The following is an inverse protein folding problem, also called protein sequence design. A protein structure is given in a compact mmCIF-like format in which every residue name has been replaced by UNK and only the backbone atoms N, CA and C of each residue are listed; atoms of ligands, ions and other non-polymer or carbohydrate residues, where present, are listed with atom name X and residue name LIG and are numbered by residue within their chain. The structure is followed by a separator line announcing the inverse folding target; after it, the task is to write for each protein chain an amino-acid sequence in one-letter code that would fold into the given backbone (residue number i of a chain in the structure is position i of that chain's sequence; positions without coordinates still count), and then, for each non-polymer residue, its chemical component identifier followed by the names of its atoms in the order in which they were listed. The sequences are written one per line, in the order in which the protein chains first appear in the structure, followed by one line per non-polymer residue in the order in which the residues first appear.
data_IF_566402803219
#
_entry.id   IF_566402803219
#
_cell.length_a   1.000
_cell.length_b   1.000
_cell.length_c   1.000
_cell.angle_alpha   90.00
_cell.angle_beta   90.00
_cell.angle_gamma   90.00
#
_symmetry.space_group_name_H-M   'P 1'
#
loop_
_entity.id
_entity.type
_entity.pdbx_description
1 polymer ?
#
# COMPACT_ATOMS: atom_id res chain seq x y z
N UNK A 1 -28.66 -44.53 21.39
CA UNK A 1 -27.79 -43.56 21.25
C UNK A 1 -28.38 -42.11 20.22
N UNK A 2 -29.03 -41.47 20.36
CA UNK A 2 -29.32 -41.09 18.82
C UNK A 2 -28.02 -40.12 19.01
N UNK A 3 -27.43 -40.31 17.48
CA UNK A 3 -26.64 -39.11 16.67
C UNK A 3 -26.83 -37.93 17.02
N UNK A 4 -26.27 -36.81 17.60
CA UNK A 4 -26.89 -35.66 17.32
C UNK A 4 -25.98 -35.16 15.85
N UNK A 5 -26.84 -34.54 14.83
CA UNK A 5 -26.58 -33.75 13.62
C UNK A 5 -25.69 -32.85 13.76
N UNK A 6 -24.47 -33.24 13.34
CA UNK A 6 -23.42 -31.78 12.80
C UNK A 6 -24.49 -31.21 12.36
N UNK A 7 -24.47 -29.64 12.78
CA UNK A 7 -25.20 -28.65 12.28
C UNK A 7 -23.84 -28.30 11.26
N UNK A 8 -23.74 -28.45 9.70
CA UNK A 8 -22.82 -28.18 8.80
C UNK A 8 -22.93 -26.62 9.01
N UNK A 9 -21.98 -26.21 9.80
CA UNK A 9 -21.35 -24.98 9.53
C UNK A 9 -20.39 -24.72 8.33
N UNK A 10 -20.90 -24.56 7.39
CA UNK A 10 -19.84 -24.01 6.30
C UNK A 10 -20.82 -22.83 6.11
N UNK A 11 -20.58 -21.77 6.44
CA UNK A 11 -21.05 -19.94 6.49
C UNK A 11 -20.62 -19.43 4.97
N UNK A 12 -19.91 -20.06 4.05
CA UNK A 12 -18.83 -19.58 2.53
C UNK A 12 -19.59 -20.26 1.99
N UNK A 13 -20.59 -19.91 1.19
CA UNK A 13 -21.26 -21.05 0.05
C UNK A 13 -22.42 -20.51 -0.98
N UNK A 14 -23.21 -19.75 -0.51
CA UNK A 14 -24.23 -18.37 -1.20
C UNK A 14 -23.51 -17.93 -2.80
N UNK A 15 -23.86 -17.73 -3.45
CA UNK A 15 -23.73 -17.26 -4.77
C UNK A 15 -23.40 -15.94 -4.50
N UNK A 16 -23.82 -14.94 -3.59
CA UNK A 16 -24.03 -13.68 -2.90
C UNK A 16 -22.46 -13.61 -1.90
N UNK A 17 -22.23 -14.65 -1.44
CA UNK A 17 -20.74 -14.70 -0.68
C UNK A 17 -19.49 -14.86 -1.50
N UNK A 18 -19.72 -15.54 -2.36
CA UNK A 18 -18.85 -15.81 -3.57
C UNK A 18 -18.66 -14.73 -4.25
N UNK A 19 -19.83 -13.83 -4.59
CA UNK A 19 -19.82 -12.72 -5.85
C UNK A 19 -19.28 -11.32 -4.70
N UNK A 20 -19.40 -11.60 -3.37
CA UNK A 20 -18.49 -10.94 -2.63
C UNK A 20 -16.99 -10.64 -1.85
N UNK A 21 -16.88 -11.91 -2.00
CA UNK A 21 -15.45 -12.54 -1.81
C UNK A 21 -14.64 -12.03 -3.11
N UNK A 22 -14.94 -12.23 -4.01
CA UNK A 22 -14.19 -12.17 -5.28
C UNK A 22 -14.11 -10.47 -5.64
N UNK A 23 -15.17 -9.79 -5.19
CA UNK A 23 -14.72 -8.38 -5.23
C UNK A 23 -14.03 -7.85 -4.36
N UNK A 24 -13.79 -8.71 -3.44
CA UNK A 24 -12.72 -8.18 -2.26
C UNK A 24 -11.40 -8.20 -3.17
N UNK A 25 -11.22 -9.76 -3.74
CA UNK A 25 -9.57 -10.17 -4.09
C UNK A 25 -9.40 -9.71 -5.74
N UNK A 26 -10.39 -8.88 -6.13
CA UNK A 26 -10.50 -7.80 -7.39
C UNK A 26 -9.96 -6.20 -6.79
N UNK A 27 -10.55 -6.02 -5.55
CA UNK A 27 -10.09 -4.69 -4.79
C UNK A 27 -8.50 -4.93 -4.54
N UNK A 28 -8.21 -6.03 -4.09
CA UNK A 28 -6.66 -6.33 -3.69
C UNK A 28 -5.76 -6.00 -4.77
N UNK A 29 -6.22 -7.00 -6.08
CA UNK A 29 -5.45 -6.70 -7.15
C UNK A 29 -5.45 -5.19 -7.50
N UNK A 30 -6.58 -4.54 -7.15
CA UNK A 30 -6.13 -3.37 -7.47
C UNK A 30 -5.61 -2.37 -6.53
N UNK A 31 -5.55 -2.54 -5.55
CA UNK A 31 -4.07 -1.94 -4.44
C UNK A 31 -2.71 -2.41 -4.72
N UNK A 32 -2.96 -3.44 -4.99
CA UNK A 32 -1.25 -3.94 -5.21
C UNK A 32 -0.95 -3.19 -6.84
N UNK A 33 -1.79 -3.25 -7.52
CA UNK A 33 -1.44 -2.31 -8.93
C UNK A 33 -0.92 -0.96 -8.76
N UNK A 34 -2.00 -0.05 -7.43
CA UNK A 34 -1.69 1.37 -7.15
C UNK A 34 -0.11 1.17 -6.32
N UNK A 35 0.39 0.28 -5.71
CA UNK A 35 0.90 0.24 -5.29
C UNK A 35 2.83 0.35 -5.79
N UNK A 36 2.63 -1.32 -6.62
CA UNK A 36 3.63 -0.59 -8.21
C UNK A 36 3.92 -0.05 -8.57
N UNK A 37 2.62 0.82 -9.46
CA UNK A 37 2.65 2.42 -10.09
C UNK A 37 3.43 2.95 -9.01
N UNK A 38 3.19 3.27 -7.73
CA UNK A 38 3.79 4.10 -6.62
C UNK A 38 4.92 3.83 -6.43
N UNK A 39 5.23 2.33 -6.41
CA UNK A 39 7.07 1.96 -6.59
C UNK A 39 7.57 2.52 -7.69
N UNK A 40 6.97 1.97 -9.12
CA UNK A 40 7.91 2.83 -10.05
C UNK A 40 7.96 4.16 -10.23
N UNK A 41 6.87 5.22 -9.60
CA UNK A 41 7.23 6.54 -9.43
C UNK A 41 8.31 6.53 -8.65
N UNK A 42 8.44 6.24 -7.76
CA UNK A 42 9.69 6.44 -6.53
C UNK A 42 10.90 6.00 -7.49
N UNK A 43 10.92 4.85 -8.28
CA UNK A 43 11.88 4.67 -8.86
C UNK A 43 12.10 5.75 -10.13
N UNK A 44 11.57 5.82 -11.06
CA UNK A 44 11.78 7.28 -11.47
C UNK A 44 12.24 8.58 -11.06
N UNK A 45 11.32 8.77 -9.72
CA UNK A 45 12.15 9.85 -9.23
C UNK A 45 13.53 9.94 -8.63
N UNK A 46 13.80 8.67 -7.87
CA UNK A 46 15.44 8.99 -7.10
C UNK A 46 16.10 8.09 -7.57
N UNK A 47 16.02 7.22 -8.45
CA UNK A 47 17.21 6.38 -9.44
C UNK A 47 17.48 6.95 -10.52
N UNK A 48 16.54 7.08 -10.97
CA UNK A 48 16.71 7.88 -12.94
C UNK A 48 16.15 9.21 -12.84
N UNK A 49 16.23 10.20 -11.57
CA UNK A 49 15.78 11.86 -11.79
C UNK A 49 14.98 12.26 -12.59
N UNK A 50 14.07 11.25 -13.48
CA UNK A 50 13.35 11.93 -14.16
C UNK A 50 11.80 12.28 -13.21
N UNK A 51 12.28 13.36 -13.06
CA UNK A 51 10.92 14.45 -12.43
C UNK A 51 9.51 14.24 -13.46
N UNK A 52 9.65 14.38 -14.82
CA UNK A 52 8.58 14.85 -15.99
C UNK A 52 7.80 12.78 -15.45
N UNK A 53 8.66 11.82 -15.97
CA UNK A 53 8.40 10.30 -16.01
C UNK A 53 7.73 10.37 -14.47
N UNK A 54 8.35 10.65 -13.31
CA UNK A 54 7.40 10.89 -12.45
C UNK A 54 6.21 11.42 -11.95
N UNK A 55 5.99 12.76 -12.65
CA UNK A 55 4.77 13.22 -12.55
C UNK A 55 3.71 12.37 -13.63
N UNK A 56 4.12 11.44 -14.66
CA UNK A 56 2.99 10.64 -15.43
C UNK A 56 2.96 9.44 -14.58
N UNK A 57 3.93 8.81 -13.88
CA UNK A 57 3.35 7.76 -13.28
C UNK A 57 2.63 8.26 -11.98
N UNK A 58 2.99 9.20 -11.35
CA UNK A 58 1.99 9.90 -10.22
C UNK A 58 0.55 10.04 -10.55
N UNK A 59 0.01 10.50 -11.78
CA UNK A 59 -1.23 10.60 -12.30
C UNK A 59 -1.47 8.97 -12.70
N UNK A 60 -1.41 8.37 -12.70
CA UNK A 60 -1.37 7.06 -13.21
C UNK A 60 -2.07 6.29 -11.36
N UNK A 61 -0.56 6.14 -10.70
CA UNK A 61 -0.87 6.13 -8.93
C UNK A 61 -2.30 6.27 -8.89
N UNK A 62 -2.85 8.04 -8.47
CA UNK A 62 -4.27 8.74 -8.57
C UNK A 62 -5.83 7.93 -9.33
N UNK A 63 -5.31 7.38 -10.77
CA UNK A 63 -6.09 6.78 -11.26
C UNK A 63 -6.55 5.09 -10.78
N UNK A 64 -5.10 4.51 -10.51
CA UNK A 64 -5.20 3.63 -9.78
C UNK A 64 -6.34 3.10 -8.30
N UNK A 65 -5.41 3.66 -7.65
CA UNK A 65 -6.29 4.14 -6.50
C UNK A 65 -8.31 4.29 -6.40
N UNK A 66 -7.78 5.41 -7.29
CA UNK A 66 -9.23 5.49 -7.22
C UNK A 66 -10.73 4.43 -7.76
N UNK A 67 -9.81 3.46 -8.87
CA UNK A 67 -10.51 2.00 -8.90
C UNK A 67 -10.74 0.71 -7.72
N UNK A 68 -9.60 1.40 -6.95
CA UNK A 68 -9.35 0.65 -5.60
C UNK A 68 -10.77 0.88 -4.92
N UNK A 69 -10.74 2.27 -4.42
CA UNK A 69 -11.73 2.95 -3.53
C UNK A 69 -13.13 2.50 -4.35
N UNK A 70 -13.55 2.01 -5.78
CA UNK A 70 -14.34 2.02 -6.00
C UNK A 70 -15.09 0.13 -5.92
N UNK A 71 -14.00 -0.32 -6.06
CA UNK A 71 -13.55 -1.68 -5.37
C UNK A 71 -14.37 -2.23 -4.17
N UNK A 72 -13.98 -1.06 -3.01
CA UNK A 72 -13.77 -1.50 -1.42
C UNK A 72 -15.49 -1.18 -1.45
N UNK A 73 -15.54 0.08 -2.09
CA UNK A 73 -17.31 0.82 -1.45
C UNK A 73 -18.28 -0.40 -2.78
N UNK A 74 -17.59 -1.33 -3.76
CA UNK A 74 -18.88 -2.00 -3.93
C UNK A 74 -18.70 -3.20 -2.93
N UNK A 75 -17.79 -3.54 -2.38
CA UNK A 75 -17.65 -5.12 -1.62
C UNK A 75 -18.38 -4.30 -0.21
N UNK A 76 -18.40 -3.36 0.22
CA UNK A 76 -19.23 -3.03 1.64
C UNK A 76 -20.65 -2.46 0.98
N UNK A 77 -21.26 -2.25 0.14
CA UNK A 77 -22.61 -2.46 -0.95
C UNK A 77 -22.69 -4.06 -0.49
N UNK A 78 -21.91 -5.14 -1.36
CA UNK A 78 -22.55 -6.52 -0.77
C UNK A 78 -22.47 -7.08 0.69
N UNK A 79 -21.88 -6.32 1.50
CA UNK A 79 -22.01 -6.87 2.87
C UNK A 79 -23.87 -6.44 3.25
N UNK A 80 -23.60 -5.01 2.67
CA UNK A 80 -25.06 -4.56 3.16
C UNK A 80 -26.22 -5.04 2.82
N UNK A 81 -25.95 -5.93 1.67
CA UNK A 81 -27.41 -6.65 0.64
C UNK A 81 -27.66 -7.92 1.45
N UNK A 82 -26.56 -8.26 2.36
CA UNK A 82 -26.86 -9.74 3.36
C UNK A 82 -26.25 -10.96 2.75
N UNK A 83 -24.82 -10.47 1.96
CA UNK A 83 -23.86 -11.52 1.83
C UNK A 83 -23.49 -12.57 2.87
N UNK A 84 -23.33 -11.92 3.99
CA UNK A 84 -22.65 -12.70 5.24
C UNK A 84 -23.31 -12.10 6.25
N UNK A 85 -23.44 -13.57 7.29
CA UNK A 85 -24.30 -13.02 8.47
C UNK A 85 -23.59 -11.39 9.50
N UNK A 86 -24.79 -11.12 10.18
CA UNK A 86 -24.05 -9.69 10.64
C UNK A 86 -23.13 -9.89 11.84
N UNK A 87 -22.90 -11.05 12.49
CA UNK A 87 -21.78 -11.11 13.21
C UNK A 87 -20.14 -10.98 12.17
N UNK A 88 -19.95 -11.13 11.15
CA UNK A 88 -18.86 -11.33 10.40
C UNK A 88 -18.51 -9.87 9.44
N UNK A 89 -19.96 -9.28 9.74
CA UNK A 89 -19.82 -7.66 8.45
C UNK A 89 -19.14 -7.09 9.25
N UNK A 90 -18.74 -6.71 10.08
CA UNK A 90 -17.99 -5.58 10.97
C UNK A 90 -16.01 -5.70 10.36
N UNK A 91 -16.14 -7.59 10.56
CA UNK A 91 -14.51 -7.23 10.38
C UNK A 91 -14.16 -7.52 8.79
N UNK A 92 -15.31 -7.63 8.16
CA UNK A 92 -14.83 -7.85 6.88
C UNK A 92 -14.59 -6.77 6.18
N UNK A 93 -15.78 -5.28 6.50
CA UNK A 93 -15.41 -4.04 6.33
C UNK A 93 -14.50 -3.61 6.85
N UNK A 94 -13.97 -3.83 8.01
CA UNK A 94 -12.67 -3.34 8.33
C UNK A 94 -11.87 -3.64 7.29
N UNK A 95 -11.89 -5.36 7.20
CA UNK A 95 -10.38 -5.66 6.06
C UNK A 95 -10.79 -4.89 4.76
N UNK A 96 -11.87 -4.35 4.43
CA UNK A 96 -11.73 -3.86 2.53
C UNK A 96 -11.49 -2.53 3.16
N UNK A 97 -12.03 -1.69 4.53
CA UNK A 97 -11.31 -0.53 4.57
C UNK A 97 -9.93 -0.33 4.61
N UNK A 98 -8.79 -1.07 5.78
CA UNK A 98 -7.54 -1.27 6.00
C UNK A 98 -6.84 -1.94 4.62
N UNK A 99 -7.19 -2.37 3.87
CA UNK A 99 -6.84 -2.79 2.22
C UNK A 99 -7.12 -1.56 1.52
N UNK A 100 -7.90 -0.52 1.13
CA UNK A 100 -8.34 0.54 0.34
C UNK A 100 -7.39 1.75 1.37
N UNK A 101 -6.85 1.98 2.29
CA UNK A 101 -6.25 2.72 3.10
C UNK A 101 -4.72 2.64 2.47
N UNK A 102 -4.39 1.53 2.12
CA UNK A 102 -3.14 1.10 1.63
C UNK A 102 -2.86 1.83 -0.07
N UNK A 103 -3.76 1.95 -0.61
CA UNK A 103 -3.92 2.77 -1.86
C UNK A 103 -3.93 4.15 -1.41
N UNK A 104 -4.87 4.29 -0.49
CA UNK A 104 -4.81 5.78 -0.36
C UNK A 104 -3.45 6.41 -0.03
N UNK A 105 -2.83 5.53 1.31
CA UNK A 105 -1.56 6.04 1.47
C UNK A 105 -0.57 6.47 0.35
N UNK A 106 -0.51 5.50 -0.60
CA UNK A 106 0.44 5.63 -2.15
C UNK A 106 -0.03 6.95 -2.60
N UNK A 107 -0.98 6.86 -3.03
CA UNK A 107 -1.43 8.47 -3.89
C UNK A 107 -0.96 9.65 -2.65
N UNK A 108 -2.00 9.34 -1.53
CA UNK A 108 -0.89 10.80 -0.03
C UNK A 108 0.31 10.70 -0.27
N UNK A 109 1.06 9.89 -0.28
CA UNK A 109 3.13 10.17 -0.55
C UNK A 109 2.98 10.74 -2.33
N UNK A 110 2.54 10.00 -3.13
CA UNK A 110 2.50 10.71 -4.42
C UNK A 110 2.29 11.88 -4.32
N UNK A 111 1.46 12.22 -3.93
CA UNK A 111 0.76 14.15 -3.61
C UNK A 111 1.55 14.61 -3.29
N UNK A 112 1.83 14.23 -2.03
CA UNK A 112 2.97 15.40 -1.20
C UNK A 112 4.51 15.36 -1.96
N UNK A 113 5.11 14.01 -2.08
CA UNK A 113 6.55 13.98 -2.78
C UNK A 113 6.38 14.90 -4.06
N UNK A 114 5.89 15.10 -5.00
CA UNK A 114 5.67 15.64 -6.18
C UNK A 114 5.30 17.23 -6.25
N UNK A 115 4.48 17.71 -5.19
CA UNK A 115 4.45 18.79 -5.05
C UNK A 115 5.95 19.76 -4.60
N UNK A 116 6.47 18.94 -4.25
CA UNK A 116 8.49 19.60 -3.89
C UNK A 116 9.36 19.43 -5.01
N UNK A 117 9.24 20.57 -5.73
CA UNK A 117 9.90 20.49 -7.00
C UNK A 117 11.10 20.47 -7.16
N UNK A 118 11.55 21.00 -6.24
CA UNK A 118 13.26 21.54 -5.89
C UNK A 118 13.86 19.91 -5.15
N UNK A 119 12.97 19.22 -4.97
CA UNK A 119 13.29 18.13 -4.30
C UNK A 119 14.87 17.51 -4.83
N UNK A 120 14.61 17.06 -6.04
CA UNK A 120 16.31 16.69 -7.10
C UNK A 120 17.20 17.05 -6.70
N UNK A 121 17.17 18.77 -6.80
CA UNK A 121 18.18 19.68 -6.46
C UNK A 121 18.70 19.87 -5.59
N UNK A 122 17.81 20.02 -3.91
CA UNK A 122 17.87 19.66 -3.04
C UNK A 122 18.61 18.40 -2.56
N UNK A 123 18.32 17.16 -3.13
CA UNK A 123 19.31 16.19 -2.79
C UNK A 123 20.65 16.37 -3.97
N UNK A 124 20.59 16.48 -4.72
CA UNK A 124 21.57 16.58 -5.59
C UNK A 124 22.64 17.79 -4.94
N UNK A 125 22.64 18.79 -4.12
CA UNK A 125 23.27 19.53 -3.49
C UNK A 125 23.79 18.34 -2.35
N UNK A 126 23.15 17.98 -1.64
CA UNK A 126 23.68 17.49 0.03
C UNK A 126 24.19 16.42 -0.25
N UNK A 127 24.29 15.72 -1.52
CA UNK A 127 24.98 14.33 -1.89
C UNK A 127 26.33 14.86 -3.12
N UNK A 128 26.34 16.22 -3.00
CA UNK A 128 27.73 16.93 -3.67
C UNK A 128 28.62 17.46 -1.95
N UNK A 129 28.07 17.93 -1.09
CA UNK A 129 28.28 18.31 0.09
C UNK A 129 28.77 16.88 0.78
N UNK A 130 28.03 15.69 0.57
CA UNK A 130 28.40 14.86 1.70
C UNK A 130 27.77 13.56 1.11
N UNK A 131 28.69 13.26 0.27
CA UNK A 131 28.42 11.62 -0.52
C UNK A 131 27.35 10.58 -0.20
N UNK A 132 27.28 10.51 1.17
CA UNK A 132 27.09 9.41 1.79
C UNK A 132 24.95 10.13 1.73
N UNK A 133 24.65 11.18 1.70
CA UNK A 133 23.66 11.57 1.50
C UNK A 133 22.65 10.68 0.68
N UNK A 134 23.29 10.01 -0.20
CA UNK A 134 22.97 9.17 -1.15
C UNK A 134 21.78 8.43 -0.54
N UNK A 135 22.02 7.91 0.78
CA UNK A 135 21.45 7.02 1.34
C UNK A 135 20.38 6.98 1.33
N UNK A 136 19.73 8.23 1.59
CA UNK A 136 18.66 8.86 2.13
C UNK A 136 17.51 8.45 0.89
N UNK A 137 18.22 8.85 -0.86
CA UNK A 137 17.14 8.05 -1.50
C UNK A 137 17.07 6.90 -2.14
N UNK A 138 18.56 6.11 -2.14
CA UNK A 138 18.50 4.42 -1.93
C UNK A 138 17.67 4.35 -0.67
N UNK A 139 16.97 4.26 0.33
CA UNK A 139 15.96 4.05 1.36
C UNK A 139 15.02 4.27 1.08
N UNK A 140 14.57 5.57 0.66
CA UNK A 140 13.48 6.40 -0.31
C UNK A 140 12.84 4.59 -1.80
N UNK A 141 13.63 4.20 -2.28
CA UNK A 141 13.70 3.19 -3.32
C UNK A 141 13.09 1.90 -2.33
N UNK A 142 14.24 1.49 -1.33
CA UNK A 142 13.73 0.39 -1.05
C UNK A 142 12.67 0.23 0.01
N UNK A 143 11.97 1.17 0.39
CA UNK A 143 10.84 1.55 1.32
C UNK A 143 9.77 1.18 0.37
N UNK A 144 9.47 1.60 -1.13
CA UNK A 144 8.67 1.64 -1.62
C UNK A 144 8.73 0.09 -2.14
N UNK A 145 9.82 -0.83 -2.66
CA UNK A 145 9.65 -2.47 -2.84
C UNK A 145 9.14 -3.12 -1.55
N UNK A 146 9.54 -2.64 -0.50
CA UNK A 146 8.88 -3.23 0.38
C UNK A 146 7.71 -3.16 0.91
N UNK A 147 7.04 -1.70 0.50
CA UNK A 147 5.53 -1.21 0.86
C UNK A 147 5.06 -2.44 -0.52
N UNK A 148 5.75 -2.62 -2.03
CA UNK A 148 4.83 -3.56 -2.88
C UNK A 148 4.63 -5.06 -2.39
N UNK A 149 6.31 -5.53 -1.66
CA UNK A 149 6.33 -6.80 -1.36
C UNK A 149 5.14 -7.15 -0.63
N UNK A 150 5.30 -6.40 0.54
CA UNK A 150 3.88 -6.59 1.91
C UNK A 150 2.60 -6.53 1.39
N UNK A 151 2.30 -5.53 0.38
CA UNK A 151 0.96 -5.54 -0.36
C UNK A 151 0.46 -7.01 -0.94
N UNK A 152 1.72 -7.28 -2.08
CA UNK A 152 1.76 -8.78 -2.46
C UNK A 152 1.37 -9.79 -1.71
N UNK A 153 1.87 -9.96 -0.46
CA UNK A 153 1.78 -10.80 0.22
C UNK A 153 0.32 -10.62 1.06
N UNK A 154 -0.03 -9.77 1.54
CA UNK A 154 -1.20 -9.18 2.28
C UNK A 154 -2.62 -9.73 0.85
N UNK A 155 -1.85 -9.49 -0.53
CA UNK A 155 -3.03 -9.70 -1.56
C UNK A 155 -3.09 -11.50 -1.63
N UNK A 156 -2.02 -12.09 -1.13
CA UNK A 156 -1.57 -13.30 -1.18
C UNK A 156 -2.98 -13.92 0.14
N UNK A 157 -2.85 -13.54 1.37
CA UNK A 157 -3.43 -13.86 2.35
C UNK A 157 -4.75 -13.31 2.17
N UNK A 158 -5.29 -12.32 1.20
CA UNK A 158 -6.94 -12.46 0.74
C UNK A 158 -7.23 -13.21 0.01
N UNK A 159 -6.00 -13.89 -1.21
CA UNK A 159 -6.64 -15.26 -2.03
C UNK A 159 -6.58 -16.24 -1.40
N UNK A 160 -5.69 -16.65 -0.26
CA UNK A 160 -6.01 -17.54 0.57
C UNK A 160 -7.38 -17.83 1.33
N UNK A 161 -7.74 -16.30 1.98
CA UNK A 161 -8.86 -16.51 2.92
C UNK A 161 -10.25 -17.04 2.48
N UNK A 162 -10.13 -16.85 0.57
CA UNK A 162 -11.54 -17.06 -0.25
C UNK A 162 -11.48 -18.49 -0.56
N UNK A 163 -10.10 -19.17 -0.41
CA UNK A 163 -9.56 -20.76 -0.90
C UNK A 163 -9.25 -21.49 0.10
N UNK A 164 -8.43 -21.38 0.82
CA UNK A 164 -7.74 -22.11 1.85
C UNK A 164 -7.43 -21.06 3.38
N UNK A 165 -8.57 -20.99 4.27
CA UNK A 165 -8.14 -20.24 5.40
C UNK A 165 -6.84 -20.52 6.22
N UNK A 166 -7.07 -22.28 6.51
CA UNK A 166 -6.01 -22.50 7.52
C UNK A 166 -4.64 -22.32 6.44
N UNK A 167 -4.63 -22.23 5.37
CA UNK A 167 -3.19 -21.53 4.66
C UNK A 167 -2.88 -20.25 4.67
N UNK A 168 -3.63 -19.43 5.14
CA UNK A 168 -3.49 -17.84 5.58
C UNK A 168 -2.76 -17.49 6.20
N UNK A 169 -2.40 -18.34 7.36
CA UNK A 169 -1.65 -18.04 8.57
C UNK A 169 0.07 -18.32 8.20
N UNK A 170 0.44 -18.83 6.98
CA UNK A 170 0.99 -18.53 6.15
C UNK A 170 1.71 -17.04 5.31
N UNK A 171 1.02 -16.40 4.93
CA UNK A 171 0.98 -15.04 3.95
C UNK A 171 0.90 -14.05 5.22
N UNK A 172 -0.12 -14.47 6.39
CA UNK A 172 0.45 -13.47 7.41
C UNK A 172 1.77 -13.26 7.83
N UNK A 173 2.03 -14.33 8.16
CA UNK A 173 3.42 -14.57 8.86
C UNK A 173 4.92 -13.87 7.96
N UNK A 174 4.25 -13.83 6.62
CA UNK A 174 5.31 -12.79 5.33
C UNK A 174 4.78 -11.63 5.73
N UNK A 175 3.95 -10.69 5.89
CA UNK A 175 3.28 -9.70 6.14
C UNK A 175 3.89 -8.93 7.41
N UNK A 176 3.88 -9.79 8.29
CA UNK A 176 4.50 -9.31 9.72
C UNK A 176 6.25 -9.21 9.78
N UNK A 177 7.02 -9.99 8.56
CA UNK A 177 8.05 -10.01 8.36
C UNK A 177 8.84 -9.13 7.73
N UNK A 178 7.43 -8.47 6.84
CA UNK A 178 7.89 -7.76 5.76
C UNK A 178 7.63 -6.09 6.24
N UNK A 179 6.71 -6.42 7.34
CA UNK A 179 6.16 -5.02 8.19
C UNK A 179 7.72 -4.73 9.39
N UNK A 180 8.08 -5.85 9.66
CA UNK A 180 9.15 -5.39 10.75
C UNK A 180 10.52 -5.40 9.88
N UNK A 181 10.88 -5.50 8.53
CA UNK A 181 11.97 -5.05 7.99
C UNK A 181 11.60 -4.00 7.13
N UNK A 182 10.26 -2.99 7.04
CA UNK A 182 10.08 -1.70 7.10
C UNK A 182 10.15 -1.17 7.84
N UNK A 183 9.96 -1.43 9.07
CA UNK A 183 10.27 -0.62 10.35
C UNK A 183 11.57 -0.29 10.92
N UNK A 184 12.66 -1.64 10.41
CA UNK A 184 14.01 -1.19 10.74
C UNK A 184 14.38 -0.35 9.50
N UNK A 185 13.84 -0.40 8.27
CA UNK A 185 14.38 0.55 7.09
C UNK A 185 14.15 1.91 7.62
N UNK A 186 12.45 2.52 8.34
CA UNK A 186 12.35 3.34 8.57
C UNK A 186 12.98 4.29 9.84
N UNK A 187 13.26 3.33 10.86
CA UNK A 187 14.47 3.81 11.87
C UNK A 187 15.83 4.09 11.43
N UNK A 188 16.40 3.45 10.29
CA UNK A 188 17.47 3.87 10.02
C UNK A 188 17.60 5.02 8.89
N UNK A 189 16.83 5.39 7.93
CA UNK A 189 16.36 6.06 7.59
C UNK A 189 16.46 7.40 8.51
N UNK A 190 15.31 7.99 9.54
CA UNK A 190 15.47 8.57 10.62
C UNK A 190 16.74 9.37 11.12
N UNK A 191 17.45 8.42 11.26
CA UNK A 191 18.63 8.13 11.39
C UNK A 191 19.52 8.94 10.68
N UNK A 192 19.80 8.89 9.11
CA UNK A 192 20.07 9.25 8.19
C UNK A 192 19.39 10.88 7.61
N UNK A 193 18.54 10.73 7.85
CA UNK A 193 18.01 12.31 7.46
C UNK A 193 18.67 13.11 9.08
N UNK A 194 18.19 12.97 10.04
CA UNK A 194 19.26 13.77 11.26
C UNK A 194 20.38 14.05 10.87
N UNK A 195 21.27 12.76 10.84
CA UNK A 195 22.86 12.71 10.36
C UNK A 195 23.30 13.92 8.88
N UNK A 196 22.20 13.94 8.59
CA UNK A 196 22.40 14.89 7.33
C UNK A 196 21.38 16.16 6.90
N UNK A 197 20.23 16.68 8.32
CA UNK A 197 19.61 17.42 8.18
C UNK A 197 20.34 18.61 7.99
N UNK A 198 21.54 19.62 8.31
CA UNK A 198 22.68 20.50 8.01
C UNK A 198 22.99 20.73 6.76
N UNK A 199 22.85 19.47 5.68
CA UNK A 199 23.27 19.38 4.14
C UNK A 199 21.74 19.19 3.29
N UNK A 200 20.56 19.40 4.22
CA UNK A 200 19.18 19.50 3.58
C UNK A 200 18.89 20.73 3.42
N UNK A 201 18.27 21.47 2.06
CA UNK A 201 17.69 22.65 2.67
C UNK A 201 15.95 22.69 3.26
N UNK A 202 15.82 23.62 4.43
CA UNK A 202 14.84 24.03 5.28
C UNK A 202 13.64 23.39 4.17
N UNK A 203 12.74 23.00 4.38
CA UNK A 203 11.55 22.98 3.56
C UNK A 203 10.60 24.17 3.13
N UNK A 204 11.31 24.65 2.54
CA UNK A 204 10.67 25.69 1.08
C UNK A 204 9.44 25.74 0.77
N UNK A 205 8.55 25.98 0.52
CA UNK A 205 7.77 26.59 -0.99
C UNK A 205 8.34 27.14 -1.71
N UNK A 206 8.46 26.52 -2.92
CA UNK A 206 8.76 28.07 -4.05
C UNK A 206 7.90 29.18 -3.56
N UNK A 207 8.52 29.92 -3.52
CA UNK A 207 7.33 31.29 -3.20
C UNK A 207 6.89 31.52 -4.73
N UNK A 208 5.30 31.00 -4.88
CA UNK A 208 4.47 31.19 -5.99
C UNK A 208 4.88 32.63 -5.98
N UNK A 209 5.70 33.38 -6.92
CA UNK A 209 5.45 34.34 -7.75
C UNK A 209 4.07 34.70 -8.07
N UNK A 210 3.65 35.42 -7.51
CA UNK A 210 2.43 36.28 -7.40
C UNK A 210 2.00 37.39 -6.91
#
# INVERSE_FOLDING_TARGET
MREIPMIGISPIGGGKEREALETLRKNAKSVVATVKKFEEMIIALFSERDMKKAHALGRQVTELETKADKGRRKFTSNLGKGAFLPTFRGDLARLAEQLDNVADTAEGVTRAILLREKLLDALSKAEKKQKKAKAIRESMVKMAKLATQTTEALRGAIDLLVTNIDATETKLNEVEKLEHESDLLEQSLLGELYEYEKVLDPVRRANSGL
#
